data_IF_431217429350
#
_entry.id   IF_431217429350
#
_cell.length_a   1.000
_cell.length_b   1.000
_cell.length_c   1.000
_cell.angle_alpha   90.00
_cell.angle_beta   90.00
_cell.angle_gamma   90.00
#
_symmetry.space_group_name_H-M   'P 1'
#
loop_
_entity.id
_entity.type
_entity.pdbx_description
1 polymer ?
#
# COMPACT_ATOMS: atom_id res chain seq x y z
N UNK A 1 36.58 -12.77 36.18
CA UNK A 1 35.27 -11.48 35.38
C UNK A 1 34.03 -12.34 34.91
N UNK A 2 33.29 -11.95 35.63
CA UNK A 2 31.60 -12.69 35.55
C UNK A 2 31.39 -11.32 34.30
N UNK A 3 31.66 -11.90 33.32
CA UNK A 3 31.30 -11.35 31.99
C UNK A 3 29.53 -11.42 31.67
N UNK A 4 28.86 -10.93 32.56
CA UNK A 4 27.42 -10.42 32.35
C UNK A 4 26.41 -11.30 31.36
N UNK A 5 25.77 -12.08 31.65
CA UNK A 5 24.11 -12.51 31.14
C UNK A 5 24.17 -11.51 30.46
N UNK A 6 23.43 -11.64 28.96
CA UNK A 6 22.35 -10.21 28.35
C UNK A 6 21.52 -10.32 29.27
N UNK A 7 21.04 -9.16 30.33
CA UNK A 7 20.03 -8.51 31.21
C UNK A 7 18.99 -8.83 31.04
N UNK A 8 17.93 -9.31 31.12
CA UNK A 8 16.53 -9.21 31.15
C UNK A 8 15.89 -8.07 30.66
N UNK A 9 16.77 -7.08 30.93
CA UNK A 9 16.31 -6.01 30.21
C UNK A 9 16.66 -5.26 29.05
N UNK A 10 17.85 -5.97 28.33
CA UNK A 10 17.71 -6.18 26.75
C UNK A 10 17.19 -6.84 25.25
N UNK A 11 16.21 -7.89 26.29
CA UNK A 11 15.44 -8.88 26.35
C UNK A 11 13.77 -7.90 26.13
N UNK A 12 13.72 -7.45 27.21
CA UNK A 12 12.71 -6.20 26.88
C UNK A 12 12.65 -5.43 25.95
N UNK A 13 13.26 -4.89 26.03
CA UNK A 13 13.30 -3.44 24.98
C UNK A 13 13.38 -4.35 23.83
N UNK A 14 14.08 -5.33 23.01
CA UNK A 14 14.28 -5.72 21.85
C UNK A 14 12.18 -6.23 21.80
N UNK A 15 11.62 -6.76 22.77
CA UNK A 15 10.42 -7.23 22.72
C UNK A 15 9.69 -6.26 22.56
N UNK A 16 9.60 -5.03 23.21
CA UNK A 16 8.64 -3.47 22.91
C UNK A 16 8.98 -3.10 21.64
N UNK A 17 10.36 -3.26 21.32
CA UNK A 17 10.88 -2.58 19.75
C UNK A 17 9.39 -3.89 18.59
N UNK A 18 9.46 -4.58 18.67
CA UNK A 18 9.24 -5.65 18.05
C UNK A 18 7.59 -6.04 17.85
N UNK A 19 7.20 -5.37 18.95
CA UNK A 19 5.35 -5.39 19.07
C UNK A 19 5.23 -3.78 18.88
N UNK A 20 5.79 -3.09 19.53
CA UNK A 20 5.87 -1.24 19.10
C UNK A 20 5.89 -0.94 17.54
N UNK A 21 7.08 -1.39 17.13
CA UNK A 21 7.32 -1.07 15.86
C UNK A 21 6.08 -1.16 14.67
N UNK A 22 5.85 -2.31 14.70
CA UNK A 22 4.53 -2.51 13.83
C UNK A 22 3.13 -1.63 14.44
N UNK A 23 2.68 -1.20 15.45
CA UNK A 23 1.73 -0.45 15.82
C UNK A 23 2.29 1.21 15.46
N UNK A 24 3.55 1.31 15.84
CA UNK A 24 3.48 3.14 15.09
C UNK A 24 3.60 3.08 14.05
N UNK A 25 4.85 2.06 13.11
CA UNK A 25 4.09 2.16 11.65
C UNK A 25 3.01 2.47 10.94
N UNK A 26 1.75 1.37 11.53
CA UNK A 26 0.74 1.26 11.25
C UNK A 26 -0.17 2.55 11.55
N UNK A 27 0.06 3.35 12.49
CA UNK A 27 -0.51 4.47 12.88
C UNK A 27 0.26 5.43 11.89
N UNK A 28 1.04 5.53 11.77
CA UNK A 28 1.90 6.60 11.42
C UNK A 28 1.83 6.47 9.50
N UNK A 29 1.64 4.96 8.66
CA UNK A 29 1.02 5.01 7.74
C UNK A 29 -0.16 5.13 7.39
N UNK A 30 -0.79 4.75 8.06
CA UNK A 30 -2.58 5.16 7.94
C UNK A 30 -2.84 6.72 8.27
N UNK A 31 -2.48 7.19 9.07
CA UNK A 31 -2.67 8.75 9.34
C UNK A 31 -2.11 9.37 8.42
N UNK A 32 -0.65 9.46 7.97
CA UNK A 32 0.61 10.13 7.43
C UNK A 32 0.64 10.16 5.43
N UNK A 33 -0.01 9.29 5.26
CA UNK A 33 -0.15 9.17 4.06
C UNK A 33 -2.09 8.75 3.83
N UNK A 34 -2.60 9.92 4.19
CA UNK A 34 -3.99 10.03 3.36
C UNK A 34 -3.68 11.13 2.49
N UNK A 35 -4.44 9.77 0.98
CA UNK A 35 -4.57 9.87 -0.32
C UNK A 35 -6.10 10.72 -0.01
N UNK A 36 -6.95 10.97 0.84
CA UNK A 36 -8.01 12.17 0.83
C UNK A 36 -7.35 13.52 0.19
N UNK A 37 -8.09 14.20 -0.50
CA UNK A 37 -7.86 15.48 -1.22
C UNK A 37 -8.63 16.22 -0.02
N UNK A 38 -7.86 17.22 0.74
CA UNK A 38 -8.27 18.22 1.39
C UNK A 38 -7.95 19.07 1.40
N UNK A 39 -8.85 20.86 1.32
CA UNK A 39 -8.77 22.02 0.81
C UNK A 39 -7.05 21.61 -0.14
N UNK A 40 -7.34 21.22 -1.09
CA UNK A 40 -6.50 21.38 -2.62
C UNK A 40 -6.62 22.82 -2.75
N UNK A 41 -5.64 23.81 -3.08
CA UNK A 41 -5.70 25.00 -3.90
C UNK A 41 -5.92 24.81 -5.15
N UNK A 42 -6.83 25.59 -5.87
CA UNK A 42 -7.37 25.53 -7.48
C UNK A 42 -7.16 27.13 -8.00
N UNK A 43 -6.99 27.22 -9.05
CA UNK A 43 -7.06 28.45 -9.76
C UNK A 43 -8.42 28.20 -10.49
N UNK A 44 -8.98 29.35 -10.79
CA UNK A 44 -9.79 29.00 -12.03
C UNK A 44 -9.14 30.04 -13.06
N UNK A 45 -9.33 29.72 -14.79
CA UNK A 45 -9.22 30.83 -15.62
C UNK A 45 -11.14 30.47 -16.47
N UNK A 46 -11.36 31.86 -15.93
CA UNK A 46 -13.00 31.91 -16.52
C UNK A 46 -12.96 32.73 -17.91
N UNK A 47 -13.09 32.45 -18.87
CA UNK A 47 -13.46 33.06 -20.39
C UNK A 47 -14.50 33.53 -20.97
N UNK A 48 -15.96 32.83 -20.57
CA UNK A 48 -16.86 32.98 -20.12
C UNK A 48 -17.75 33.99 -18.86
N UNK A 49 -17.24 34.00 -18.09
CA UNK A 49 -18.14 34.64 -16.67
C UNK A 49 -19.73 34.32 -16.75
N UNK A 50 -19.87 33.79 -17.26
CA UNK A 50 -21.43 33.64 -17.40
C UNK A 50 -22.24 32.38 -15.85
N UNK A 51 -23.61 32.80 -15.70
CA UNK A 51 -23.99 31.58 -14.63
C UNK A 51 -23.53 30.47 -14.47
N UNK A 52 -23.50 29.43 -15.45
CA UNK A 52 -23.03 28.50 -15.29
C UNK A 52 -21.97 27.81 -14.92
N UNK A 53 -20.75 29.15 -15.23
CA UNK A 53 -19.47 28.74 -14.92
C UNK A 53 -19.46 29.46 -13.33
N UNK A 54 -20.17 30.07 -12.27
CA UNK A 54 -20.49 30.65 -11.29
C UNK A 54 -20.47 29.82 -10.61
N UNK A 55 -21.86 28.49 -10.83
CA UNK A 55 -22.46 27.63 -9.68
C UNK A 55 -21.48 26.60 -9.97
N UNK A 56 -21.19 25.85 -11.20
CA UNK A 56 -19.68 25.33 -11.24
C UNK A 56 -18.86 25.31 -10.31
N UNK A 57 -18.17 26.43 -10.21
CA UNK A 57 -16.95 26.95 -9.16
C UNK A 57 -17.42 27.12 -7.81
N UNK A 58 -19.07 27.83 -7.27
CA UNK A 58 -19.74 27.53 -6.24
C UNK A 58 -19.83 26.01 -5.88
N UNK A 59 -20.04 25.22 -6.68
CA UNK A 59 -20.29 23.52 -6.26
C UNK A 59 -18.47 22.94 -5.71
N UNK A 60 -17.58 23.68 -6.83
CA UNK A 60 -15.83 23.03 -6.80
C UNK A 60 -16.01 23.78 -5.00
N UNK A 61 -16.41 25.14 -4.53
CA UNK A 61 -15.74 25.50 -3.58
C UNK A 61 -16.62 25.10 -2.25
N UNK A 62 -18.15 24.76 -2.56
CA UNK A 62 -18.60 24.37 -1.48
C UNK A 62 -18.45 22.73 -1.20
N UNK A 63 -17.25 22.19 -2.11
CA UNK A 63 -16.91 20.89 -1.50
C UNK A 63 -15.75 20.51 -0.67
N UNK A 64 -15.70 19.64 0.16
CA UNK A 64 -14.65 19.61 1.41
C UNK A 64 -13.38 19.73 0.36
N UNK A 65 -13.06 19.61 -1.00
CA UNK A 65 -11.88 18.69 -1.72
C UNK A 65 -11.40 19.97 -1.91
N UNK A 66 -11.78 20.84 -2.62
CA UNK A 66 -11.44 22.21 -3.22
C UNK A 66 -11.62 23.47 -2.55
N UNK A 67 -10.60 24.41 -2.74
CA UNK A 67 -10.33 25.92 -2.41
C UNK A 67 -10.09 26.83 -3.53
N UNK A 68 -11.00 27.40 -3.92
CA UNK A 68 -10.17 28.18 -5.40
C UNK A 68 -9.59 30.11 -4.32
N UNK A 69 -8.18 29.26 -4.54
CA UNK A 69 -7.09 30.44 -4.14
C UNK A 69 -7.39 31.59 -5.09
N UNK A 70 -7.05 31.58 -6.58
CA UNK A 70 -7.23 32.56 -7.62
C UNK A 70 -7.98 32.22 -8.64
N UNK A 71 -8.60 33.70 -9.08
CA UNK A 71 -8.97 34.10 -10.49
C UNK A 71 -7.61 34.11 -11.45
N UNK A 72 -7.78 33.75 -12.78
CA UNK A 72 -6.93 34.27 -13.36
C UNK A 72 -7.17 35.12 -14.85
N UNK A 73 -7.07 35.93 -14.95
CA UNK A 73 -7.08 36.32 -16.22
C UNK A 73 -6.47 36.74 -17.51
N UNK A 74 -5.09 35.79 -17.58
CA UNK A 74 -4.80 35.25 -18.96
C UNK A 74 -4.01 33.84 -18.98
N UNK A 75 -4.36 33.44 -19.92
CA UNK A 75 -3.42 32.26 -19.91
C UNK A 75 -2.20 31.78 -19.55
N UNK A 76 -1.40 33.36 -19.57
CA UNK A 76 0.10 32.99 -19.46
C UNK A 76 0.29 32.67 -18.21
N UNK A 77 -0.29 33.26 -17.51
CA UNK A 77 -1.14 32.92 -15.84
C UNK A 77 -0.74 31.79 -15.17
N UNK A 78 -1.27 30.87 -16.14
CA UNK A 78 -1.28 29.30 -16.03
C UNK A 78 -0.14 29.09 -14.77
N UNK A 79 0.72 28.74 -16.01
CA UNK A 79 2.45 28.40 -16.04
C UNK A 79 3.18 29.06 -14.96
N UNK A 80 3.06 30.28 -14.49
CA UNK A 80 2.98 30.86 -13.52
C UNK A 80 2.57 30.69 -12.36
N UNK A 81 1.32 30.06 -11.96
CA UNK A 81 1.09 29.47 -11.21
C UNK A 81 1.28 28.80 -10.39
N UNK A 82 1.52 27.72 -11.43
CA UNK A 82 2.12 26.14 -10.97
C UNK A 82 3.70 26.08 -10.86
N UNK A 83 4.22 27.29 -11.39
CA UNK A 83 5.69 27.32 -10.63
C UNK A 83 5.83 28.31 -9.26
N UNK A 84 4.89 29.00 -9.09
CA UNK A 84 4.79 29.52 -7.55
C UNK A 84 4.14 28.27 -6.74
N UNK A 85 3.94 27.08 -7.08
CA UNK A 85 3.88 26.10 -6.34
C UNK A 85 2.25 26.51 -4.89
N UNK A 86 1.59 27.57 -5.68
CA UNK A 86 0.44 28.02 -5.05
C UNK A 86 -1.15 27.19 -5.51
N UNK A 87 -0.99 26.57 -6.44
CA UNK A 87 -1.88 25.85 -6.91
C UNK A 87 -1.89 24.18 -7.15
N UNK A 88 -2.49 23.70 -7.05
CA UNK A 88 -2.55 21.71 -7.80
C UNK A 88 -3.29 21.77 -9.03
N UNK A 89 -4.08 22.79 -9.32
CA UNK A 89 -4.77 22.35 -10.25
C UNK A 89 -5.49 23.38 -11.02
N UNK A 90 -6.04 24.02 -12.20
CA UNK A 90 -6.19 24.75 -12.81
C UNK A 90 -7.81 24.17 -13.94
N UNK A 91 -8.67 25.25 -13.69
CA UNK A 91 -9.88 25.06 -13.99
C UNK A 91 -10.11 25.68 -14.97
N UNK A 92 -10.27 25.09 -16.72
CA UNK A 92 -10.36 27.07 -17.58
C UNK A 92 -11.89 26.55 -18.23
N UNK A 93 -12.67 27.66 -18.41
CA UNK A 93 -13.89 27.00 -19.00
C UNK A 93 -13.45 27.78 -20.33
N UNK A 94 -14.37 27.44 -21.52
CA UNK A 94 -14.22 28.48 -22.42
C UNK A 94 -15.17 29.07 -22.63
N UNK A 95 -14.78 29.78 -24.06
CA UNK A 95 -15.76 31.28 -24.29
C UNK A 95 -17.34 30.92 -24.11
N UNK A 96 -18.14 31.53 -23.80
CA UNK A 96 -19.63 32.02 -24.38
C UNK A 96 -19.88 29.76 -23.68
N UNK A 97 -19.49 29.65 -22.66
CA UNK A 97 -20.00 28.46 -21.49
C UNK A 97 -21.53 27.89 -21.60
N UNK A 98 -22.05 29.09 -20.84
CA UNK A 98 -23.38 28.35 -20.20
C UNK A 98 -24.35 28.62 -22.43
N UNK A 99 -23.67 29.64 -23.16
CA UNK A 99 -24.82 29.70 -24.44
C UNK A 99 -24.51 28.39 -25.48
N UNK A 100 -23.24 27.66 -24.97
CA UNK A 100 -22.90 26.42 -25.87
C UNK A 100 -23.58 25.08 -25.23
N UNK A 101 -23.83 25.61 -23.73
CA UNK A 101 -23.77 24.06 -23.40
C UNK A 101 -25.40 24.39 -23.13
N UNK A 102 -26.64 25.01 -23.55
CA UNK A 102 -27.59 24.67 -23.59
C UNK A 102 -28.57 25.10 -25.21
N UNK A 103 -28.07 25.21 -26.09
CA UNK A 103 -27.68 25.39 -27.42
C UNK A 103 -27.74 24.52 -28.54
N UNK A 104 -26.27 23.90 -27.76
CA UNK A 104 -25.44 23.43 -29.08
C UNK A 104 -25.34 21.97 -28.34
N UNK A 105 -25.36 21.43 -26.56
CA UNK A 105 -25.26 20.75 -25.76
C UNK A 105 -24.01 20.48 -25.52
N UNK A 106 -22.97 21.02 -25.85
CA UNK A 106 -21.33 20.92 -25.86
C UNK A 106 -20.90 22.13 -25.09
N UNK A 107 -19.96 21.88 -24.47
CA UNK A 107 -19.64 22.69 -23.51
C UNK A 107 -18.22 22.10 -22.94
N UNK A 108 -16.81 22.76 -23.07
CA UNK A 108 -15.71 22.29 -22.68
C UNK A 108 -14.99 23.14 -21.52
N UNK A 109 -14.66 22.47 -20.91
CA UNK A 109 -13.75 22.18 -19.57
C UNK A 109 -12.27 21.74 -19.57
N UNK A 110 -11.65 22.29 -19.65
CA UNK A 110 -10.45 21.65 -19.17
C UNK A 110 -9.41 22.01 -17.97
N UNK A 111 -9.26 20.91 -17.21
CA UNK A 111 -8.89 20.42 -16.06
C UNK A 111 -7.26 19.82 -16.48
N UNK A 112 -6.45 21.46 -15.33
CA UNK A 112 -4.92 21.10 -15.96
C UNK A 112 -4.27 20.62 -14.32
N UNK A 113 -4.02 19.70 -14.16
CA UNK A 113 -3.02 19.42 -12.93
C UNK A 113 -2.15 19.17 -12.88
N UNK A 114 -1.05 19.32 -12.00
CA UNK A 114 0.23 19.35 -11.18
C UNK A 114 0.33 17.69 -11.36
N UNK A 115 0.99 16.72 -12.58
CA UNK A 115 1.58 15.82 -12.28
C UNK A 115 2.76 15.07 -11.75
N UNK A 116 3.37 16.14 -10.87
CA UNK A 116 4.50 16.08 -10.17
C UNK A 116 4.04 15.05 -9.11
N UNK A 117 3.31 14.51 -8.60
CA UNK A 117 2.64 13.61 -8.33
C UNK A 117 1.03 12.86 -9.16
N UNK A 118 1.64 11.80 -9.65
CA UNK A 118 0.33 11.42 -10.68
C UNK A 118 -0.77 10.89 -9.58
N UNK A 119 -0.77 10.16 -8.62
CA UNK A 119 -1.82 9.77 -7.43
C UNK A 119 -2.88 11.23 -7.44
N UNK A 120 -1.70 11.62 -6.86
CA UNK A 120 -2.61 13.30 -6.62
C UNK A 120 -3.57 13.65 -7.36
N UNK A 121 -2.70 13.99 -8.46
CA UNK A 121 -3.64 14.68 -10.09
C UNK A 121 -4.34 13.78 -10.54
N UNK A 122 -4.65 12.70 -10.30
CA UNK A 122 -5.63 11.86 -10.84
C UNK A 122 -6.55 11.93 -9.98
N UNK A 123 -6.49 11.85 -8.44
CA UNK A 123 -7.60 12.22 -7.64
C UNK A 123 -8.25 13.47 -7.71
N UNK A 124 -7.60 14.87 -7.90
CA UNK A 124 -7.98 15.91 -8.05
C UNK A 124 -8.74 16.14 -9.28
N UNK A 125 -7.98 15.33 -10.27
CA UNK A 125 -9.03 15.63 -11.67
C UNK A 125 -9.94 14.38 -11.89
N UNK A 126 -10.57 13.71 -10.75
CA UNK A 126 -11.37 12.46 -10.69
C UNK A 126 -12.48 13.39 -9.97
N UNK A 127 -12.59 14.01 -8.62
CA UNK A 127 -12.79 14.90 -8.07
C UNK A 127 -13.54 15.75 -8.78
N UNK A 128 -12.85 16.43 -9.15
CA UNK A 128 -13.64 18.05 -10.24
C UNK A 128 -14.38 17.39 -11.46
N UNK A 129 -14.29 16.05 -11.94
CA UNK A 129 -14.77 15.58 -12.73
C UNK A 129 -15.90 15.34 -12.26
N UNK A 130 -16.04 14.54 -11.46
CA UNK A 130 -17.98 14.01 -10.67
C UNK A 130 -18.38 15.58 -10.15
N UNK A 131 -17.76 16.61 -9.52
CA UNK A 131 -18.58 17.34 -9.57
C UNK A 131 -19.35 18.45 -11.08
N UNK A 132 -18.28 18.38 -11.83
CA UNK A 132 -18.84 18.76 -12.74
C UNK A 132 -19.88 17.88 -13.68
N UNK A 133 -20.06 16.64 -13.48
CA UNK A 133 -20.93 15.48 -13.89
C UNK A 133 -22.23 15.79 -13.22
N UNK A 134 -22.16 15.67 -12.01
CA UNK A 134 -23.01 16.26 -10.91
C UNK A 134 -24.18 17.48 -11.41
N UNK A 135 -23.65 18.93 -11.31
CA UNK A 135 -24.08 19.46 -12.18
C UNK A 135 -24.50 19.46 -13.42
N UNK A 136 -23.89 18.68 -14.60
CA UNK A 136 -24.52 18.70 -15.66
C UNK A 136 -25.82 17.80 -15.68
N UNK A 137 -25.61 16.89 -14.37
CA UNK A 137 -26.70 16.17 -14.34
C UNK A 137 -28.08 16.94 -13.77
N UNK A 138 -27.89 18.10 -13.09
CA UNK A 138 -28.49 18.62 -12.30
C UNK A 138 -29.72 19.64 -13.28
N UNK A 139 -28.87 20.09 -14.41
CA UNK A 139 -29.29 21.24 -15.62
C UNK A 139 -30.09 20.21 -16.39
N UNK A 140 -29.53 19.27 -16.69
CA UNK A 140 -30.30 17.65 -17.71
C UNK A 140 -32.13 17.62 -17.07
N UNK A 141 -31.90 17.93 -15.66
CA UNK A 141 -33.36 17.65 -14.99
C UNK A 141 -34.13 18.79 -14.86
N UNK A 142 -33.35 19.84 -15.43
CA UNK A 142 -34.16 21.17 -14.98
C UNK A 142 -34.56 22.00 -16.38
N UNK A 143 -33.65 21.45 -17.22
CA UNK A 143 -34.03 21.78 -19.08
C UNK A 143 -34.54 20.64 -19.61
N UNK A 144 -35.22 19.40 -19.26
CA UNK A 144 -35.60 18.48 -19.78
C UNK A 144 -34.59 17.71 -21.06
N UNK A 145 -33.79 18.08 -21.11
CA UNK A 145 -32.73 17.85 -22.42
C UNK A 145 -32.10 16.46 -22.81
N UNK A 146 -33.18 16.10 -23.98
CA UNK A 146 -33.18 14.72 -23.85
C UNK A 146 -31.54 13.93 -24.40
N UNK A 147 -30.95 14.72 -25.05
CA UNK A 147 -29.28 13.50 -25.67
C UNK A 147 -28.59 13.64 -25.13
N UNK A 148 -27.90 13.01 -23.96
CA UNK A 148 -26.49 12.65 -23.34
C UNK A 148 -26.48 11.99 -22.74
N UNK A 149 -25.68 11.17 -23.07
CA UNK A 149 -25.30 9.83 -22.30
C UNK A 149 -24.33 10.56 -20.94
N UNK A 150 -24.62 10.21 -19.97
CA UNK A 150 -24.22 10.80 -18.93
C UNK A 150 -22.90 9.83 -18.16
N UNK A 151 -21.85 9.74 -18.21
CA UNK A 151 -21.02 8.57 -17.43
C UNK A 151 -21.39 8.77 -16.25
N UNK A 152 -22.33 7.51 -15.52
CA UNK A 152 -22.49 7.63 -14.01
C UNK A 152 -21.04 6.72 -13.38
N UNK A 153 -20.66 7.36 -12.60
CA UNK A 153 -19.21 6.82 -12.23
C UNK A 153 -19.76 6.43 -10.74
N UNK A 154 -19.68 5.32 -10.33
CA UNK A 154 -19.92 4.47 -8.90
C UNK A 154 -18.49 3.63 -8.91
N UNK A 155 -18.32 4.39 -7.41
CA UNK A 155 -16.98 4.06 -6.76
C UNK A 155 -17.51 2.79 -6.15
N UNK A 156 -17.05 1.58 -6.62
CA UNK A 156 -17.52 0.30 -5.90
C UNK A 156 -16.20 0.43 -4.55
N UNK A 157 -16.51 -0.40 -3.31
CA UNK A 157 -15.68 -0.56 -2.01
C UNK A 157 -14.93 0.97 -1.76
N UNK A 158 -14.46 2.07 -2.20
CA UNK A 158 -13.91 2.67 -1.82
C UNK A 158 -14.95 4.08 -2.12
N UNK A 159 -16.04 3.94 -1.71
CA UNK A 159 -16.60 5.73 -2.40
C UNK A 159 -16.12 7.04 -1.62
N UNK A 160 -15.56 6.88 -0.47
CA UNK A 160 -14.57 8.16 0.31
C UNK A 160 -13.38 7.83 -0.47
N UNK A 161 -12.62 7.21 -1.44
CA UNK A 161 -11.50 7.00 -1.57
C UNK A 161 -10.24 7.24 -0.47
N UNK A 162 -10.76 6.53 0.71
CA UNK A 162 -9.94 7.02 2.17
C UNK A 162 -8.55 5.61 1.45
N UNK A 163 -7.52 6.48 1.62
CA UNK A 163 -5.78 5.96 1.36
C UNK A 163 -5.98 4.97 2.45
N UNK A 164 -6.31 5.03 3.32
CA UNK A 164 -6.17 3.57 4.33
C UNK A 164 -6.35 2.41 3.84
N UNK A 165 -7.81 2.32 2.93
CA UNK A 165 -7.91 1.30 2.39
C UNK A 165 -6.92 0.20 1.52
N UNK A 166 -6.26 1.47 0.93
CA UNK A 166 -5.25 0.71 -0.03
C UNK A 166 -3.79 0.70 0.45
N UNK A 167 -3.63 1.54 1.51
CA UNK A 167 -2.08 1.41 2.35
C UNK A 167 -2.47 0.47 3.24
N UNK A 168 -2.87 0.46 4.18
CA UNK A 168 -3.00 -1.13 5.10
C UNK A 168 -2.57 -2.65 4.68
N UNK A 169 -3.62 -3.28 3.98
CA UNK A 169 -3.05 -4.36 3.12
C UNK A 169 -1.48 -4.01 2.68
N UNK A 170 -1.10 -3.39 2.02
CA UNK A 170 0.53 -3.05 1.66
C UNK A 170 1.29 -3.12 3.14
N UNK A 171 0.89 -2.20 4.13
CA UNK A 171 1.72 -1.92 5.38
C UNK A 171 1.86 -3.35 5.99
N UNK A 172 0.58 -4.11 6.02
CA UNK A 172 0.45 -5.30 7.10
C UNK A 172 1.54 -6.23 6.06
N UNK A 173 1.65 -6.58 4.67
CA UNK A 173 2.79 -7.33 3.80
C UNK A 173 3.69 -6.63 4.43
N UNK A 174 4.24 -5.73 3.71
CA UNK A 174 5.48 -5.27 4.08
C UNK A 174 6.53 -5.39 5.83
N UNK A 175 5.70 -4.88 6.67
CA UNK A 175 5.54 -5.44 8.18
C UNK A 175 6.04 -6.83 8.35
N UNK A 176 5.23 -7.79 8.37
CA UNK A 176 5.01 -9.02 8.10
C UNK A 176 6.32 -9.59 7.64
N UNK A 177 6.74 -9.29 6.07
CA UNK A 177 7.89 -9.84 5.11
C UNK A 177 9.24 -8.94 6.10
N UNK A 178 9.36 -8.16 6.38
CA UNK A 178 10.41 -7.83 7.00
C UNK A 178 10.74 -8.03 8.54
N UNK A 179 9.91 -8.21 9.45
CA UNK A 179 10.31 -8.78 10.61
C UNK A 179 10.41 -10.04 10.68
N UNK A 180 9.59 -10.83 9.98
CA UNK A 180 9.74 -12.19 10.30
C UNK A 180 11.33 -12.74 9.12
N UNK A 181 11.63 -12.09 7.89
CA UNK A 181 12.76 -12.32 7.25
C UNK A 181 13.93 -11.73 8.41
N UNK A 182 13.88 -10.88 8.88
CA UNK A 182 15.06 -9.76 9.62
C UNK A 182 15.37 -11.05 11.13
N UNK A 183 14.04 -11.19 11.80
CA UNK A 183 14.39 -12.17 12.96
C UNK A 183 14.97 -13.46 12.84
N UNK A 184 14.53 -14.16 11.55
CA UNK A 184 14.97 -15.65 11.49
C UNK A 184 16.28 -15.45 10.87
N UNK A 185 16.73 -14.53 10.14
CA UNK A 185 17.92 -14.59 9.63
C UNK A 185 18.93 -14.48 10.29
N UNK A 186 18.34 -13.03 11.32
CA UNK A 186 19.43 -12.57 12.39
C UNK A 186 19.92 -13.73 13.56
N UNK A 187 18.76 -14.22 13.69
CA UNK A 187 18.31 -15.54 15.05
C UNK A 187 19.48 -17.19 14.46
N UNK A 188 19.42 -17.27 13.27
CA UNK A 188 20.20 -17.99 12.66
C UNK A 188 21.70 -17.89 12.47
N UNK A 189 22.04 -16.90 11.92
CA UNK A 189 23.30 -16.00 11.31
C UNK A 189 23.94 -15.68 12.62
N UNK A 190 23.33 -15.09 14.22
CA UNK A 190 24.12 -15.07 15.22
C UNK A 190 24.61 -16.39 15.52
N UNK A 191 23.95 -17.83 15.46
CA UNK A 191 24.55 -19.04 16.10
C UNK A 191 25.86 -19.16 15.11
N UNK A 192 25.79 -18.78 14.03
CA UNK A 192 27.04 -19.52 13.48
C UNK A 192 28.57 -18.37 13.46
N UNK A 193 27.74 -16.71 13.60
CA UNK A 193 28.90 -15.69 13.90
C UNK A 193 29.39 -16.19 15.91
N UNK A 194 28.70 -16.96 16.81
CA UNK A 194 29.18 -17.22 17.93
C UNK A 194 29.93 -18.38 17.85
N UNK A 195 29.63 -19.20 16.54
CA UNK A 195 30.39 -20.60 16.53
C UNK A 195 29.33 -21.75 17.40
N UNK A 196 28.48 -21.01 17.90
CA UNK A 196 27.29 -22.06 18.68
C UNK A 196 26.67 -23.02 17.40
N UNK A 197 26.76 -22.67 15.98
CA UNK A 197 25.92 -24.03 15.45
C UNK A 197 27.07 -24.82 14.87
N UNK A 198 28.01 -24.89 14.90
CA UNK A 198 28.67 -26.35 14.73
C UNK A 198 28.29 -27.39 15.56
N UNK A 199 28.44 -26.92 17.26
CA UNK A 199 27.96 -27.51 18.70
C UNK A 199 26.32 -28.12 17.81
N UNK A 200 25.64 -27.75 17.74
CA UNK A 200 24.15 -27.83 16.91
C UNK A 200 24.23 -28.86 16.02
N UNK A 201 25.16 -28.87 15.01
CA UNK A 201 24.64 -29.66 13.95
C UNK A 201 26.20 -30.54 14.45
N UNK A 202 26.94 -30.89 15.31
CA UNK A 202 27.15 -32.26 15.96
C UNK A 202 26.35 -32.89 16.62
N UNK A 203 25.38 -32.44 17.51
CA UNK A 203 24.57 -32.95 18.25
C UNK A 203 23.24 -34.32 17.28
N UNK A 204 22.94 -35.39 17.43
CA UNK A 204 22.04 -36.85 16.71
C UNK A 204 20.53 -35.45 16.13
N UNK A 205 20.17 -34.35 16.65
CA UNK A 205 19.08 -33.96 16.22
C UNK A 205 19.22 -33.43 14.76
N UNK A 206 18.06 -33.93 13.99
CA UNK A 206 17.63 -33.53 12.41
C UNK A 206 18.10 -31.96 12.29
N UNK A 207 18.59 -31.55 11.45
CA UNK A 207 18.77 -29.98 11.23
C UNK A 207 17.28 -29.43 11.11
N UNK A 208 16.05 -30.11 10.41
CA UNK A 208 14.90 -29.51 10.73
C UNK A 208 14.24 -29.17 11.97
N UNK A 209 14.41 -29.93 12.81
CA UNK A 209 14.42 -29.61 14.13
C UNK A 209 14.82 -28.17 14.89
N UNK A 210 15.96 -27.92 14.25
CA UNK A 210 16.88 -26.41 14.85
C UNK A 210 16.08 -25.86 14.08
N UNK A 211 15.58 -25.74 12.74
CA UNK A 211 15.10 -24.70 12.21
C UNK A 211 13.62 -24.64 12.46
N UNK A 212 12.81 -25.37 12.90
CA UNK A 212 12.12 -25.20 13.80
C UNK A 212 11.77 -24.86 14.76
N UNK A 213 12.51 -25.05 16.11
CA UNK A 213 12.37 -24.66 17.22
C UNK A 213 13.05 -22.95 17.25
N UNK A 214 13.55 -22.77 16.14
CA UNK A 214 13.91 -21.34 15.86
C UNK A 214 12.96 -20.35 15.47
N UNK A 215 12.17 -20.97 14.24
CA UNK A 215 10.88 -20.59 13.95
C UNK A 215 9.99 -20.41 14.25
N UNK A 216 9.31 -21.31 15.44
CA UNK A 216 7.91 -21.25 15.89
C UNK A 216 7.95 -20.05 17.00
N UNK A 217 8.82 -19.31 17.96
CA UNK A 217 8.60 -18.14 18.68
C UNK A 217 8.71 -17.19 17.07
N UNK A 218 9.12 -17.30 16.52
CA UNK A 218 8.75 -15.85 15.32
C UNK A 218 7.48 -15.77 14.98
N UNK A 219 7.54 -17.59 14.24
CA UNK A 219 5.94 -17.54 14.25
C UNK A 219 4.90 -16.84 15.25
N UNK A 220 4.94 -16.95 16.30
CA UNK A 220 3.96 -16.36 17.29
C UNK A 220 4.47 -15.30 17.98
N UNK A 221 5.20 -14.45 17.42
CA UNK A 221 5.45 -13.32 17.79
C UNK A 221 5.05 -12.35 16.16
N UNK A 222 4.66 -12.94 15.22
CA UNK A 222 4.56 -12.22 13.83
C UNK A 222 2.80 -12.75 13.96
N UNK A 223 2.26 -13.89 14.43
CA UNK A 223 0.96 -14.02 14.72
C UNK A 223 0.12 -13.39 15.56
N UNK A 224 1.12 -12.71 16.84
CA UNK A 224 0.71 -11.41 17.43
C UNK A 224 0.81 -9.69 16.88
N UNK A 225 1.80 -9.67 16.38
CA UNK A 225 1.72 -8.69 15.11
C UNK A 225 0.63 -8.70 14.40
N UNK A 226 0.33 -9.60 13.53
CA UNK A 226 -0.84 -9.35 12.95
C UNK A 226 -2.32 -9.28 13.45
N UNK A 227 -2.42 -9.75 14.74
CA UNK A 227 -3.39 -9.51 14.98
C UNK A 227 -3.96 -8.14 15.69
N UNK A 228 -2.49 -7.82 16.43
CA UNK A 228 -2.34 -5.88 16.77
C UNK A 228 -2.30 -5.00 15.57
N UNK A 229 -2.20 -5.64 14.57
CA UNK A 229 -2.45 -4.75 13.39
C UNK A 229 -3.90 -5.00 12.68
N UNK A 230 -4.37 -5.84 12.89
CA UNK A 230 -5.93 -5.93 12.20
C UNK A 230 -6.76 -5.60 13.18
N UNK A 231 -6.57 -5.45 14.26
CA UNK A 231 -7.06 -4.41 15.53
C UNK A 231 -7.06 -2.86 15.13
N UNK A 232 -5.65 -2.53 15.41
CA UNK A 232 -5.60 -1.30 14.82
C UNK A 232 -6.67 -0.51 13.66
N UNK A 233 -6.17 -1.16 12.56
CA UNK A 233 -6.66 -1.15 11.23
C UNK A 233 -8.03 -0.98 10.89
N UNK A 234 -8.94 -2.09 11.62
CA UNK A 234 -10.53 -1.91 12.56
C UNK A 234 -10.50 -1.09 13.42
N UNK A 235 -10.39 -0.78 13.87
CA UNK A 235 -10.68 0.25 15.07
C UNK A 235 -10.67 1.56 15.48
N UNK A 236 -9.21 1.98 14.72
CA UNK A 236 -8.66 3.39 14.39
C UNK A 236 -8.43 3.67 13.18
N UNK A 237 -8.56 3.41 12.02
CA UNK A 237 -8.09 3.51 10.72
C UNK A 237 -9.86 3.23 10.12
N UNK A 238 -10.38 2.46 10.78
CA UNK A 238 -11.93 2.00 9.86
C UNK A 238 -12.06 1.29 8.75
N UNK A 239 -10.86 0.50 8.33
CA UNK A 239 -10.64 0.01 7.73
C UNK A 239 -11.39 -1.31 7.63
N UNK A 240 -12.40 -1.91 6.57
CA UNK A 240 -13.64 -2.95 7.16
C UNK A 240 -12.53 -4.38 6.69
N UNK A 241 -13.17 -5.10 7.42
CA UNK A 241 -12.78 -6.50 7.12
C UNK A 241 -14.36 -7.09 6.30
N UNK A 242 -14.30 -6.87 5.31
CA UNK A 242 -15.79 -7.20 4.26
C UNK A 242 -15.65 -8.65 4.24
N UNK A 243 -14.83 -9.52 4.17
CA UNK A 243 -14.49 -11.01 3.69
C UNK A 243 -14.43 -11.96 4.77
N UNK A 244 -13.94 -13.24 4.58
CA UNK A 244 -14.01 -13.94 6.19
C UNK A 244 -12.61 -13.91 6.82
N UNK A 245 -12.84 -13.93 7.92
CA UNK A 245 -11.59 -13.74 8.95
C UNK A 245 -10.74 -14.68 8.64
N UNK A 246 -11.55 -15.87 9.05
CA UNK A 246 -10.87 -17.44 9.07
C UNK A 246 -9.68 -17.30 7.74
N UNK A 247 -10.53 -16.97 6.58
CA UNK A 247 -9.32 -16.78 5.07
C UNK A 247 -8.52 -16.23 5.19
N UNK A 248 -8.54 -14.72 5.93
CA UNK A 248 -7.46 -13.63 6.37
C UNK A 248 -6.71 -14.17 7.08
N UNK A 249 -6.88 -15.17 7.92
CA UNK A 249 -5.82 -15.68 9.19
C UNK A 249 -5.16 -16.87 8.22
N UNK A 250 -5.80 -17.89 7.57
CA UNK A 250 -4.75 -19.03 6.64
C UNK A 250 -4.03 -18.34 5.65
N UNK A 251 -4.49 -17.64 4.88
CA UNK A 251 -3.30 -16.39 3.80
C UNK A 251 -2.65 -15.86 4.65
N UNK A 252 -2.55 -15.13 5.43
CA UNK A 252 -1.77 -14.61 6.55
C UNK A 252 -0.73 -15.71 7.26
N UNK A 253 -0.79 -16.61 7.80
CA UNK A 253 -0.03 -17.73 8.34
C UNK A 253 0.57 -18.19 7.31
N UNK A 254 0.04 -18.62 5.98
CA UNK A 254 0.81 -19.26 4.99
C UNK A 254 2.12 -18.09 4.16
N UNK A 255 1.44 -17.02 4.60
CA UNK A 255 2.59 -15.72 4.03
C UNK A 255 3.75 -15.82 5.00
N UNK A 256 2.95 -15.69 6.47
CA UNK A 256 4.37 -15.57 7.35
C UNK A 256 5.28 -16.71 7.30
N UNK A 257 4.63 -17.77 7.13
CA UNK A 257 5.57 -19.34 6.74
C UNK A 257 6.97 -19.09 5.58
N UNK A 258 6.43 -18.00 4.40
CA UNK A 258 6.82 -17.78 3.35
C UNK A 258 8.03 -16.91 3.84
N UNK A 259 7.18 -15.46 4.64
CA UNK A 259 8.78 -14.90 5.12
C UNK A 259 9.56 -15.33 6.14
N UNK A 260 9.47 -16.20 6.66
CA UNK A 260 10.09 -16.87 7.53
C UNK A 260 11.21 -17.85 6.80
N UNK A 261 10.83 -18.68 5.93
CA UNK A 261 11.68 -19.36 5.08
C UNK A 261 12.33 -18.21 3.80
N UNK A 262 12.09 -17.16 3.91
CA UNK A 262 12.90 -15.98 3.61
C UNK A 262 14.22 -15.73 4.19
N UNK A 263 13.68 -15.52 5.40
CA UNK A 263 14.42 -15.20 6.51
C UNK A 263 15.80 -16.52 6.86
N UNK A 264 15.21 -17.64 6.60
CA UNK A 264 16.11 -18.95 6.67
C UNK A 264 16.80 -18.86 5.48
N UNK A 265 16.38 -18.79 4.40
CA UNK A 265 17.58 -18.31 3.24
C UNK A 265 18.11 -17.47 2.98
N UNK A 266 18.29 -16.47 3.70
CA UNK A 266 19.22 -15.28 3.94
C UNK A 266 20.10 -15.60 4.94
N UNK A 267 20.00 -16.32 5.75
CA UNK A 267 21.05 -16.63 7.08
C UNK A 267 21.95 -17.69 6.45
N UNK A 268 21.68 -18.34 4.77
CA UNK A 268 22.70 -19.43 4.36
C UNK A 268 23.51 -18.64 3.62
N UNK A 269 23.27 -17.27 3.26
CA UNK A 269 24.30 -16.33 2.56
C UNK A 269 24.61 -15.42 2.97
N UNK A 270 24.27 -15.17 4.71
CA UNK A 270 24.88 -13.98 5.63
C UNK A 270 26.04 -14.57 6.00
N UNK A 271 27.03 -13.77 6.47
CA UNK A 271 27.91 -14.67 7.44
C UNK A 271 27.88 -13.98 8.99
N UNK A 272 27.38 -12.74 9.12
CA UNK A 272 27.30 -11.64 10.40
C UNK A 272 25.60 -11.51 10.85
N UNK A 273 25.54 -11.01 11.32
CA UNK A 273 24.28 -10.62 11.66
C UNK A 273 23.79 -9.38 11.11
N UNK A 274 24.90 -8.55 10.89
CA UNK A 274 24.73 -7.12 10.04
C UNK A 274 24.52 -7.27 8.93
N UNK A 275 25.05 -8.20 8.12
CA UNK A 275 24.75 -8.39 6.53
C UNK A 275 23.41 -8.99 6.51
N UNK A 276 23.10 -10.01 7.50
CA UNK A 276 21.75 -10.72 7.92
C UNK A 276 20.25 -9.26 7.57
N UNK A 277 20.82 -8.42 8.36
CA UNK A 277 20.23 -7.55 8.64
C UNK A 277 19.61 -6.77 7.47
N UNK A 278 21.07 -6.45 6.65
CA UNK A 278 20.72 -5.52 5.75
C UNK A 278 20.26 -6.02 4.15
N UNK A 279 20.44 -7.44 3.94
CA UNK A 279 19.69 -8.23 3.07
C UNK A 279 18.29 -8.28 3.26
N UNK A 280 17.92 -8.49 4.52
CA UNK A 280 16.94 -8.81 4.91
C UNK A 280 15.56 -7.77 4.91
N UNK A 281 16.16 -5.99 5.71
CA UNK A 281 16.02 -4.96 6.38
C UNK A 281 15.74 -4.30 4.71
N UNK A 282 16.89 -3.80 4.06
CA UNK A 282 17.19 -3.11 3.11
C UNK A 282 16.51 -3.54 1.58
N UNK A 283 17.07 -5.29 1.64
CA UNK A 283 17.05 -5.71 0.05
C UNK A 283 15.37 -6.69 -0.03
N UNK A 284 14.84 -6.42 0.72
CA UNK A 284 13.11 -6.60 0.86
C UNK A 284 12.56 -5.54 0.83
N UNK A 285 12.74 -4.33 1.62
CA UNK A 285 11.71 -3.33 2.16
C UNK A 285 11.71 -2.80 0.37
N UNK A 286 12.84 -2.40 -0.19
CA UNK A 286 12.66 -1.49 -1.51
C UNK A 286 11.75 -1.62 -2.59
N UNK A 287 11.94 -3.92 -3.08
CA UNK A 287 11.27 -4.36 -3.83
C UNK A 287 9.82 -4.78 -3.00
N UNK A 288 9.47 -4.60 -2.05
CA UNK A 288 7.79 -4.48 -1.40
C UNK A 288 7.65 -3.33 -1.93
N UNK A 289 7.91 -2.24 -0.70
CA UNK A 289 7.31 -0.76 -1.80
C UNK A 289 6.84 -0.77 -3.07
N UNK A 290 8.31 -0.61 -3.78
CA UNK A 290 7.94 -0.61 -5.27
C UNK A 290 6.98 -1.64 -6.41
N UNK A 291 7.23 -3.01 -5.65
CA UNK A 291 6.96 -4.24 -6.87
C UNK A 291 6.08 -4.80 -6.17
N UNK A 292 5.39 -4.38 -5.53
CA UNK A 292 4.41 -5.15 -4.36
C UNK A 292 2.78 -5.01 -5.00
N UNK A 293 2.26 -3.52 -5.53
CA UNK A 293 1.12 -3.07 -5.75
C UNK A 293 0.41 -2.21 -4.58
N UNK A 294 1.78 -2.19 -3.71
CA UNK A 294 1.50 -1.07 -2.62
C UNK A 294 1.03 0.36 -2.99
N UNK A 295 1.93 0.49 -3.58
CA UNK A 295 2.47 2.72 -3.92
C UNK A 295 1.84 2.50 -5.12
N UNK A 296 2.02 1.52 -6.24
CA UNK A 296 1.80 1.72 -7.14
C UNK A 296 0.90 0.50 -7.96
N UNK A 297 -0.03 1.03 -8.84
CA UNK A 297 -0.12 -0.21 -9.23
C UNK A 297 0.57 -1.41 -10.31
N UNK A 298 0.23 -2.49 -10.34
CA UNK A 298 1.25 -3.31 -10.76
C UNK A 298 1.20 -3.15 -12.23
N UNK A 299 -0.28 -3.03 -12.82
CA UNK A 299 -0.76 -3.14 -14.20
C UNK A 299 0.00 -2.02 -15.15
N UNK A 300 -0.24 -0.48 -14.45
CA UNK A 300 0.60 0.36 -15.04
C UNK A 300 2.24 0.33 -14.64
N UNK A 301 3.02 -0.58 -14.77
CA UNK A 301 4.62 -1.00 -14.47
C UNK A 301 4.82 -1.31 -15.85
N UNK A 302 6.12 -0.96 -16.85
CA UNK A 302 6.45 -1.84 -17.88
C UNK A 302 6.30 -3.54 -17.29
N UNK A 303 6.30 -4.37 -18.77
CA UNK A 303 6.29 -6.01 -18.57
C UNK A 303 7.42 -6.39 -17.99
N UNK A 304 8.36 -5.85 -17.99
CA UNK A 304 9.99 -6.43 -17.62
C UNK A 304 9.59 -6.24 -15.88
N UNK A 305 9.19 -5.20 -15.13
CA UNK A 305 8.60 -4.88 -13.53
C UNK A 305 7.85 -5.32 -12.94
N UNK A 306 6.83 -6.04 -14.27
CA UNK A 306 5.51 -6.45 -13.95
C UNK A 306 6.01 -8.37 -13.69
N UNK A 307 6.81 -8.76 -14.47
CA UNK A 307 7.57 -10.02 -14.06
C UNK A 307 8.55 -10.27 -12.90
N UNK A 308 9.27 -9.40 -12.61
CA UNK A 308 9.53 -9.49 -11.78
C UNK A 308 8.96 -9.42 -10.24
N UNK A 309 7.72 -8.67 -10.50
CA UNK A 309 7.28 -8.38 -9.11
C UNK A 309 6.15 -10.18 -8.70
N UNK A 310 6.03 -10.46 -10.21
CA UNK A 310 5.72 -12.03 -9.73
C UNK A 310 6.33 -12.88 -8.54
N UNK A 311 7.74 -12.31 -8.72
CA UNK A 311 8.95 -12.77 -7.72
C UNK A 311 8.43 -12.68 -6.16
N UNK A 312 7.59 -12.20 -6.32
CA UNK A 312 8.19 -10.99 -4.60
C UNK A 312 6.93 -11.68 -4.01
N UNK A 313 7.14 -12.30 -2.85
CA UNK A 313 5.35 -13.01 -2.24
C UNK A 313 4.48 -12.01 -1.61
N UNK A 314 5.54 -10.61 -1.51
CA UNK A 314 4.51 -9.95 -0.53
C UNK A 314 3.07 -8.88 -2.17
N UNK A 315 2.99 -9.19 -2.94
CA UNK A 315 2.23 -8.81 -3.88
C UNK A 315 1.05 -9.96 -4.15
N UNK A 316 1.33 -11.06 -3.93
CA UNK A 316 0.44 -12.11 -3.97
C UNK A 316 -0.06 -11.75 -2.73
N UNK A 317 0.20 -11.69 -1.46
CA UNK A 317 -0.46 -11.33 0.01
C UNK A 317 -1.10 -10.29 0.23
N UNK A 318 -0.49 -8.74 -0.35
CA UNK A 318 -1.43 -8.04 -0.47
C UNK A 318 -2.79 -7.84 -1.64
N UNK A 319 -2.12 -8.70 -2.81
CA UNK A 319 -3.48 -8.83 -3.34
C UNK A 319 -4.46 -9.51 -3.03
N UNK A 320 -4.62 -11.14 -2.19
CA UNK A 320 -5.36 -11.25 -1.78
C UNK A 320 -5.85 -10.84 -0.57
N UNK A 321 -5.10 -10.11 0.42
CA UNK A 321 -5.79 -8.92 1.47
C UNK A 321 -6.54 -8.15 1.17
N UNK A 322 -6.46 -7.01 0.19
CA UNK A 322 -7.15 -6.09 -0.63
C UNK A 322 -8.57 -6.96 -1.12
N UNK A 323 -8.70 -7.97 -1.77
CA UNK A 323 -9.93 -8.51 -2.20
C UNK A 323 -10.37 -9.34 -0.64
N UNK A 324 -9.87 -10.04 -0.03
CA UNK A 324 -10.51 -10.00 1.31
C UNK A 324 -10.94 -8.89 2.28
N UNK A 325 -10.34 -8.38 2.12
CA UNK A 325 -10.74 -6.93 3.69
C UNK A 325 -11.56 -6.10 3.22
N UNK A 326 -10.81 -5.40 1.70
CA UNK A 326 -12.29 -4.34 0.81
C UNK A 326 -12.95 -5.02 0.03
N UNK A 327 -12.94 -6.08 -1.03
CA UNK A 327 -13.49 -5.73 -1.66
C UNK A 327 -14.88 -7.37 -0.89
N UNK A 328 -14.79 -8.17 0.01
CA UNK A 328 -15.51 -8.69 0.81
C UNK A 328 -15.71 -10.18 -0.05
N UNK A 329 -14.45 -10.81 -1.32
CA UNK A 329 -15.10 -11.51 -1.74
C UNK A 329 -14.51 -13.48 -1.58
N UNK A 330 -14.89 -14.27 -1.82
CA UNK A 330 -15.05 -15.46 -1.48
C UNK A 330 -13.67 -16.53 -2.12
N UNK A 331 -13.58 -17.15 -1.18
CA UNK A 331 -12.16 -17.67 -1.32
C UNK A 331 -11.71 -18.48 -1.96
N UNK A 332 -12.64 -18.82 -3.55
CA UNK A 332 -12.33 -18.89 -4.81
C UNK A 332 -11.45 -18.00 -5.71
N UNK A 333 -11.58 -16.41 -5.58
CA UNK A 333 -10.98 -15.88 -5.93
C UNK A 333 -9.38 -15.54 -5.13
N UNK A 334 -9.48 -15.96 -3.98
CA UNK A 334 -7.53 -16.21 -3.39
C UNK A 334 -7.36 -17.26 -3.77
N UNK A 335 -7.31 -18.54 -3.95
CA UNK A 335 -7.11 -19.50 -4.29
C UNK A 335 -5.77 -19.18 -4.41
N UNK A 336 -5.60 -18.88 -6.10
CA UNK A 336 -4.68 -18.64 -6.80
C UNK A 336 -3.35 -17.91 -6.03
N UNK A 337 -3.93 -16.87 -5.08
CA UNK A 337 -3.04 -16.37 -4.32
C UNK A 337 -1.79 -17.11 -3.55
N UNK A 338 -2.78 -17.85 -2.95
CA UNK A 338 -2.27 -18.98 -1.71
C UNK A 338 -1.57 -20.02 -2.44
N UNK A 339 -2.17 -20.44 -3.55
CA UNK A 339 -1.44 -21.62 -4.32
C UNK A 339 -0.03 -21.53 -4.47
N UNK A 340 0.02 -20.17 -4.66
CA UNK A 340 1.31 -19.25 -5.34
C UNK A 340 2.51 -19.40 -3.88
N UNK A 341 2.06 -18.88 -2.64
CA UNK A 341 2.37 -18.90 -1.32
C UNK A 341 2.66 -19.69 -0.93
N UNK A 342 2.33 -20.93 -1.10
CA UNK A 342 2.34 -22.02 -0.71
C UNK A 342 3.47 -22.99 -1.82
N UNK A 343 3.62 -22.34 -3.27
CA UNK A 343 4.66 -23.25 -3.63
C UNK A 343 5.67 -22.31 -3.48
N UNK A 344 6.16 -21.07 -3.21
CA UNK A 344 7.09 -20.62 -2.97
C UNK A 344 7.20 -20.75 -1.75
N UNK A 345 6.68 -21.17 -0.40
CA UNK A 345 7.04 -21.83 1.15
C UNK A 345 7.87 -22.82 0.97
N UNK A 346 7.44 -23.82 -0.49
CA UNK A 346 7.69 -25.09 -0.19
C UNK A 346 8.86 -25.00 -0.84
N UNK A 347 9.26 -24.25 -2.03
CA UNK A 347 10.55 -24.02 -2.68
C UNK A 347 11.47 -23.38 -1.97
N UNK A 348 11.37 -22.25 -0.94
CA UNK A 348 11.91 -21.70 -0.23
C UNK A 348 12.91 -22.42 1.02
N UNK A 349 11.86 -23.09 1.15
CA UNK A 349 11.97 -24.34 2.58
C UNK A 349 13.10 -25.58 2.09
N UNK A 350 13.13 -25.95 0.97
CA UNK A 350 13.83 -27.13 -0.03
C UNK A 350 14.99 -26.64 -0.16
N UNK A 351 15.38 -25.42 -0.51
CA UNK A 351 16.49 -24.58 -1.47
C UNK A 351 17.33 -24.62 -0.03
N UNK A 352 16.67 -23.88 1.16
CA UNK A 352 17.43 -23.86 2.19
C UNK A 352 17.88 -24.78 3.28
N UNK A 353 17.22 -25.92 3.20
CA UNK A 353 17.35 -27.20 4.12
C UNK A 353 18.85 -27.83 3.00
N UNK A 354 18.78 -27.96 1.51
CA UNK A 354 19.47 -28.56 0.66
C UNK A 354 20.83 -27.63 0.97
N UNK A 355 20.75 -25.91 0.84
CA UNK A 355 22.34 -25.21 1.76
C UNK A 355 22.40 -25.93 2.96
N UNK A 356 21.65 -25.84 4.03
CA UNK A 356 22.29 -26.13 5.50
C UNK A 356 23.04 -27.70 5.37
N UNK A 357 22.22 -28.78 4.78
CA UNK A 357 23.28 -30.14 4.32
C UNK A 357 24.62 -29.92 3.61
N UNK A 358 24.78 -29.61 2.47
CA UNK A 358 26.11 -29.40 2.00
C UNK A 358 27.36 -28.44 2.71
N UNK A 359 27.07 -27.26 3.97
CA UNK A 359 27.99 -27.50 4.96
C UNK A 359 28.40 -28.31 6.09
N UNK A 360 27.86 -29.51 6.36
CA UNK A 360 28.16 -30.04 6.72
C UNK A 360 29.10 -31.61 6.26
N UNK A 361 29.41 -31.20 5.05
CA UNK A 361 30.33 -32.41 3.99
C UNK A 361 31.60 -31.25 3.35
#
# INVERSE_FOLDING_TARGET
DLHSFPTRRSSDLTMLILLGMPIVQIIIFGFAITTELKNTEIAVFDLSKDISTQRIIEQLEASEYFTVSQVLNSSDDIEQVFRQGKVNMVVVFGENFNNNLLHTGEASIQLIADATDPNQSLMQTGYATNIISSYQQELMREHNVHFRIVPEVKMLYNPQLKGAYNFVPGVMGLILMLICAMMTSIAIVREKEMGTMEVLLASPIKPIYIILAKAVPYFTLSVVNLSSILLLSYFVLKVPVAGSLFWLAAISFIFIAVALSLGLFVSTIANTQVTAMLISGMGFMMPVMLLSGMIYPIESMPEVLQWISNIIPAKWYIDAIKKLMIQGVGVEFILKDMAILLSMFILLITISLKKFKVRLG
#
